data_IF_748664520768
#
_entry.id   IF_748664520768
#
_cell.length_a   1.000
_cell.length_b   1.000
_cell.length_c   1.000
_cell.angle_alpha   90.00
_cell.angle_beta   90.00
_cell.angle_gamma   90.00
#
_symmetry.space_group_name_H-M   'P 1'
#
loop_
_entity.id
_entity.type
_entity.pdbx_description
1 polymer ?
#
# COMPACT_ATOMS: atom_id res chain seq x y z
N UNK A 1 13.09 56.08 0.63
CA UNK A 1 12.94 54.88 1.00
C UNK A 1 11.87 53.87 2.10
N UNK A 2 11.86 54.51 2.93
CA UNK A 2 10.25 53.91 4.26
C UNK A 2 9.56 53.52 3.70
N UNK A 3 8.90 54.75 3.13
CA UNK A 3 7.47 54.22 2.39
C UNK A 3 7.41 53.21 1.18
N UNK A 4 8.56 53.29 0.56
CA UNK A 4 8.64 52.02 -0.59
C UNK A 4 8.58 50.62 0.38
N UNK A 5 9.06 50.53 1.16
CA UNK A 5 9.65 49.25 1.89
C UNK A 5 8.08 49.08 2.71
N UNK A 6 7.37 50.02 2.56
CA UNK A 6 6.28 49.85 3.24
C UNK A 6 4.78 48.88 2.35
N UNK A 7 4.98 49.02 1.08
CA UNK A 7 4.48 48.75 -0.25
C UNK A 7 4.94 47.30 -0.60
N UNK A 8 6.35 47.00 -0.38
CA UNK A 8 7.32 45.94 -0.63
C UNK A 8 6.47 44.60 0.32
N UNK A 9 6.77 45.05 1.47
CA UNK A 9 6.84 43.76 2.27
C UNK A 9 5.50 42.93 2.59
N UNK A 10 4.27 43.93 2.05
CA UNK A 10 2.85 43.10 2.56
C UNK A 10 3.10 42.15 0.81
N UNK A 11 3.21 42.75 -0.09
CA UNK A 11 3.78 42.01 -1.79
C UNK A 11 4.64 40.78 -1.06
N UNK A 12 5.00 40.93 -0.63
CA UNK A 12 6.54 39.68 -0.55
C UNK A 12 5.70 38.52 0.36
N UNK A 13 5.35 38.78 1.38
CA UNK A 13 4.33 38.30 1.93
C UNK A 13 3.41 37.62 1.70
N UNK A 14 2.36 38.34 0.66
CA UNK A 14 1.40 37.73 -0.20
C UNK A 14 1.66 36.66 -0.83
N UNK A 15 2.98 36.97 -1.86
CA UNK A 15 3.41 36.04 -2.47
C UNK A 15 4.08 34.58 -2.13
N UNK A 16 4.60 34.55 -0.66
CA UNK A 16 5.19 33.67 -0.38
C UNK A 16 4.23 32.77 0.23
N UNK A 17 3.17 33.27 0.72
CA UNK A 17 1.84 32.95 1.12
C UNK A 17 1.27 31.85 -0.24
N UNK A 18 1.62 32.43 -1.36
CA UNK A 18 0.49 32.31 -2.59
C UNK A 18 1.62 30.85 -2.94
N UNK A 19 3.40 30.73 -2.59
CA UNK A 19 4.07 29.70 -2.83
C UNK A 19 3.97 28.50 -2.01
N UNK A 20 3.36 28.80 -0.93
CA UNK A 20 3.30 27.83 0.70
C UNK A 20 2.06 27.30 0.21
N UNK A 21 1.10 27.78 -0.08
CA UNK A 21 -0.22 26.94 -0.18
C UNK A 21 -0.21 25.93 -1.27
N UNK A 22 0.45 26.56 -2.78
CA UNK A 22 0.75 25.52 -3.80
C UNK A 22 2.00 24.62 -3.46
N UNK A 23 3.03 24.86 -2.85
CA UNK A 23 3.92 23.79 -2.38
C UNK A 23 2.81 22.81 -1.70
N UNK A 24 2.19 22.56 -0.70
CA UNK A 24 1.60 21.94 0.05
C UNK A 24 0.43 21.39 -0.60
N UNK A 25 0.08 22.17 -1.70
CA UNK A 25 -1.44 21.04 -2.97
C UNK A 25 -0.09 20.34 -3.77
N UNK A 26 0.83 20.71 -4.25
CA UNK A 26 1.50 20.23 -5.09
C UNK A 26 2.52 18.87 -3.97
N UNK A 27 2.49 18.57 -3.21
CA UNK A 27 2.76 17.87 -2.33
C UNK A 27 1.81 16.54 -2.25
N UNK A 28 0.39 17.29 -1.55
CA UNK A 28 -0.65 16.00 -1.41
C UNK A 28 -0.85 15.41 -3.02
N UNK A 29 -0.60 16.37 -3.99
CA UNK A 29 -0.85 15.75 -5.01
C UNK A 29 0.06 14.39 -5.73
N UNK A 30 1.09 14.56 -5.41
CA UNK A 30 2.02 13.92 -5.45
C UNK A 30 1.98 12.48 -4.42
N UNK A 31 1.93 13.07 -3.55
CA UNK A 31 1.49 11.91 -2.46
C UNK A 31 0.27 11.01 -2.93
N UNK A 32 -0.68 11.35 -3.44
CA UNK A 32 -1.82 10.67 -3.92
C UNK A 32 -1.34 9.77 -4.98
N UNK A 33 -0.76 10.38 -6.04
CA UNK A 33 -0.19 9.69 -7.12
C UNK A 33 0.82 8.49 -6.79
N UNK A 34 1.36 8.29 -5.84
CA UNK A 34 2.29 7.82 -5.71
C UNK A 34 1.44 6.53 -4.95
N UNK A 35 0.40 6.52 -4.29
CA UNK A 35 -0.52 5.95 -3.58
C UNK A 35 -1.18 5.08 -4.56
N UNK A 36 -1.99 5.90 -5.43
CA UNK A 36 -2.80 5.01 -6.63
C UNK A 36 -2.30 3.77 -7.02
N UNK A 37 -0.96 4.35 -7.80
CA UNK A 37 0.14 4.01 -8.42
C UNK A 37 0.73 2.23 -7.35
N UNK A 38 0.67 2.56 -6.35
CA UNK A 38 1.30 1.35 -5.37
C UNK A 38 -0.45 0.72 -5.26
N UNK A 39 -1.63 0.96 -5.24
CA UNK A 39 -2.91 0.35 -5.17
C UNK A 39 -3.16 -0.17 -6.49
N UNK A 40 -2.87 0.38 -8.16
CA UNK A 40 -2.67 -0.59 -9.19
C UNK A 40 -1.64 -1.73 -8.82
N UNK A 41 -0.44 -1.57 -8.77
CA UNK A 41 0.82 -2.34 -8.61
C UNK A 41 0.33 -3.79 -7.76
N UNK A 42 -0.20 -3.27 -6.47
CA UNK A 42 -1.03 -4.63 -6.11
C UNK A 42 -2.13 -5.59 -6.09
N UNK A 43 -2.87 -4.50 -6.82
CA UNK A 43 -3.77 -5.18 -7.34
C UNK A 43 -3.41 -5.88 -8.68
N UNK A 44 -2.89 -5.33 -9.80
CA UNK A 44 -2.31 -6.18 -10.78
C UNK A 44 -1.82 -7.72 -10.04
N UNK A 45 -0.89 -7.56 -9.52
CA UNK A 45 0.08 -9.10 -8.68
C UNK A 45 -0.75 -9.54 -7.99
N UNK A 46 -2.05 -9.51 -7.19
CA UNK A 46 -2.97 -10.29 -6.56
C UNK A 46 -3.72 -10.67 -7.61
N UNK A 47 -4.21 -10.28 -8.56
CA UNK A 47 -4.95 -10.66 -9.81
C UNK A 47 -4.49 -11.54 -10.66
N UNK A 48 -2.61 -11.73 -10.86
CA UNK A 48 -1.70 -12.44 -11.26
C UNK A 48 -1.74 -13.54 -10.94
N UNK A 49 -1.72 -13.78 -9.88
CA UNK A 49 -1.72 -14.98 -8.87
C UNK A 49 -3.10 -15.62 -8.23
N UNK A 50 -4.18 -14.91 -8.48
CA UNK A 50 -5.29 -15.40 -7.77
C UNK A 50 -5.84 -16.94 -8.59
N UNK A 51 -5.60 -17.08 -10.16
CA UNK A 51 -5.94 -18.54 -10.35
C UNK A 51 -4.94 -19.78 -9.97
N UNK A 52 -3.78 -19.15 -9.85
CA UNK A 52 -2.74 -20.35 -9.03
C UNK A 52 -3.38 -20.57 -7.28
N UNK A 53 -3.73 -19.50 -7.16
CA UNK A 53 -3.82 -19.09 -5.30
C UNK A 53 -5.65 -20.08 -5.27
N UNK A 54 -6.53 -19.71 -6.25
CA UNK A 54 -7.82 -20.69 -6.66
C UNK A 54 -7.45 -22.11 -6.64
N UNK A 55 -6.41 -22.42 -7.64
CA UNK A 55 -5.82 -24.30 -7.72
C UNK A 55 -5.36 -24.42 -6.36
N UNK A 56 -4.76 -23.80 -5.69
CA UNK A 56 -3.97 -24.12 -4.13
C UNK A 56 -4.75 -24.71 -3.24
N UNK A 57 -6.31 -23.50 -3.14
CA UNK A 57 -7.13 -23.65 -2.19
C UNK A 57 -7.73 -24.84 -2.45
N UNK A 58 -8.34 -24.42 -3.47
CA UNK A 58 -9.66 -25.50 -3.97
C UNK A 58 -8.70 -27.01 -3.50
N UNK A 59 -7.40 -27.18 -3.78
CA UNK A 59 -7.04 -28.60 -3.64
C UNK A 59 -6.71 -28.73 -2.44
N UNK A 60 -6.14 -27.82 -1.18
CA UNK A 60 -5.59 -27.63 0.06
C UNK A 60 -3.98 -28.19 -0.23
N UNK A 61 -3.48 -27.55 -1.22
CA UNK A 61 -2.04 -27.94 -1.45
C UNK A 61 -1.02 -26.94 -0.50
N UNK A 62 -0.86 -27.43 0.66
CA UNK A 62 0.01 -26.31 1.08
C UNK A 62 1.44 -26.03 1.13
N UNK A 63 2.12 -26.99 0.19
CA UNK A 63 3.24 -26.99 -0.46
C UNK A 63 3.52 -26.07 -2.08
N UNK A 64 2.42 -25.99 -2.56
CA UNK A 64 2.31 -24.82 -3.59
C UNK A 64 2.01 -23.46 -2.85
N UNK A 65 1.33 -23.70 -2.07
CA UNK A 65 1.15 -22.34 -1.51
C UNK A 65 2.00 -21.93 -0.64
N UNK A 66 3.11 -22.58 0.14
CA UNK A 66 4.07 -21.81 0.53
C UNK A 66 5.40 -21.51 -0.40
N UNK A 67 5.79 -22.36 -1.62
CA UNK A 67 6.08 -21.89 -2.75
C UNK A 67 5.43 -20.54 -3.40
N UNK A 68 4.10 -20.62 -3.77
CA UNK A 68 3.78 -19.34 -3.76
C UNK A 68 4.54 -17.93 -3.25
N UNK A 69 3.82 -17.95 -1.96
CA UNK A 69 4.25 -17.39 -1.43
C UNK A 69 5.63 -16.51 -1.57
N UNK A 70 6.45 -17.39 -1.20
CA UNK A 70 8.21 -17.57 -1.43
C UNK A 70 8.58 -16.43 -2.72
N UNK A 71 7.47 -16.42 -3.99
CA UNK A 71 7.95 -15.84 -5.17
C UNK A 71 7.77 -14.31 -4.80
N UNK A 72 7.25 -14.62 -4.18
CA UNK A 72 6.31 -12.29 -3.65
C UNK A 72 7.83 -11.89 -3.12
N UNK A 73 8.55 -12.68 -2.50
CA UNK A 73 10.16 -12.03 -1.91
C UNK A 73 11.23 -11.72 -3.38
N UNK A 74 10.77 -12.26 -4.26
CA UNK A 74 11.32 -11.95 -5.44
C UNK A 74 11.31 -10.62 -6.38
N UNK A 75 10.02 -10.13 -6.15
CA UNK A 75 8.97 -8.72 -6.90
C UNK A 75 9.97 -7.51 -5.82
N UNK A 76 10.09 -7.05 -7.06
CA UNK A 76 10.52 -5.26 -6.37
C UNK A 76 9.79 -4.62 -5.47
N UNK A 77 10.25 -4.43 -4.00
CA UNK A 77 9.78 -3.59 -3.11
C UNK A 77 8.03 -4.69 -2.03
N UNK A 78 8.31 -5.61 -2.78
CA UNK A 78 7.29 -6.53 -2.14
C UNK A 78 7.74 -7.07 -0.82
N UNK A 79 6.62 -6.99 0.28
CA UNK A 79 7.67 -7.56 1.47
C UNK A 79 6.79 -8.67 1.85
N UNK A 80 6.18 -9.36 0.98
CA UNK A 80 5.51 -10.87 0.60
C UNK A 80 3.96 -10.65 0.85
N UNK A 81 3.54 -12.08 1.06
CA UNK A 81 2.35 -12.29 1.22
C UNK A 81 1.94 -13.47 2.10
N UNK A 82 0.13 -13.27 2.24
CA UNK A 82 -0.42 -14.16 2.65
C UNK A 82 -1.43 -15.20 2.19
N UNK A 83 -1.59 -16.20 2.43
CA UNK A 83 -2.93 -16.97 1.36
C UNK A 83 -3.69 -17.53 2.63
N UNK A 84 -5.28 -16.98 2.60
CA UNK A 84 -5.82 -17.26 3.88
C UNK A 84 -6.86 -18.05 3.06
N UNK A 85 -7.35 -19.16 4.10
CA UNK A 85 -9.07 -20.02 3.82
C UNK A 85 -9.57 -19.67 3.99
N UNK A 86 -10.74 -19.88 3.52
CA UNK A 86 -12.31 -19.32 3.37
C UNK A 86 -12.95 -18.91 5.00
N UNK A 87 -12.30 -19.39 6.34
CA UNK A 87 -12.42 -19.16 7.80
C UNK A 87 -11.61 -18.18 7.75
N UNK A 88 -10.70 -17.72 7.33
CA UNK A 88 -9.63 -16.79 7.40
C UNK A 88 -8.01 -16.90 7.72
N UNK A 89 -8.19 -18.34 8.34
CA UNK A 89 -7.02 -19.13 8.63
C UNK A 89 -5.63 -18.83 7.76
N UNK A 90 -4.49 -19.21 8.54
CA UNK A 90 -3.40 -18.95 7.56
C UNK A 90 -2.99 -19.67 6.89
N UNK A 91 -2.84 -20.48 5.66
CA UNK A 91 -2.51 -21.46 4.78
C UNK A 91 -1.12 -21.57 4.56
N UNK A 92 -0.32 -20.20 4.27
CA UNK A 92 0.54 -19.92 4.00
C UNK A 92 1.47 -18.23 4.30
N UNK A 93 2.49 -17.99 4.80
CA UNK A 93 2.96 -16.64 4.98
C UNK A 93 4.40 -16.48 4.90
N UNK A 94 4.60 -15.54 3.51
CA UNK A 94 6.26 -15.44 3.72
C UNK A 94 7.29 -15.14 4.81
N UNK A 95 8.07 -15.64 4.94
CA UNK A 95 8.92 -15.78 6.16
C UNK A 95 9.19 -14.48 6.62
N UNK A 96 9.98 -13.45 5.68
CA UNK A 96 9.84 -12.14 6.13
C UNK A 96 8.80 -11.61 6.51
N UNK A 97 7.76 -12.11 6.67
CA UNK A 97 6.13 -11.14 7.34
C UNK A 97 5.57 -11.97 8.60
N UNK A 98 6.36 -13.15 8.59
CA UNK A 98 6.11 -14.38 9.43
C UNK A 98 5.43 -13.58 10.79
N UNK A 99 5.53 -12.44 11.52
CA UNK A 99 4.96 -11.34 12.57
C UNK A 99 3.72 -11.30 12.09
N UNK A 100 3.37 -10.85 11.09
CA UNK A 100 1.92 -10.52 10.35
C UNK A 100 0.60 -11.18 10.64
N UNK A 101 0.85 -12.42 11.32
CA UNK A 101 0.17 -13.53 11.40
C UNK A 101 -0.49 -12.84 12.99
N UNK A 102 0.55 -12.37 13.33
CA UNK A 102 -0.40 -12.03 15.27
C UNK A 102 -0.59 -10.89 14.62
N UNK A 103 -1.06 -10.15 13.74
CA UNK A 103 -2.03 -9.21 13.80
C UNK A 103 -3.53 -9.23 13.67
N UNK A 104 -4.18 -8.49 14.71
CA UNK A 104 -5.42 -8.27 14.29
C UNK A 104 -6.09 -8.12 12.87
N UNK A 105 -6.95 -8.95 12.38
CA UNK A 105 -7.40 -9.38 11.08
C UNK A 105 -8.85 -9.40 11.43
N UNK A 106 -9.60 -8.95 12.40
CA UNK A 106 -11.02 -8.37 11.97
C UNK A 106 -11.48 -7.91 10.79
N UNK A 107 -10.89 -7.39 10.06
CA UNK A 107 -11.18 -6.55 8.85
C UNK A 107 -11.16 -7.96 7.98
N UNK A 108 -10.64 -9.02 8.22
CA UNK A 108 -10.52 -10.01 7.27
C UNK A 108 -11.99 -10.78 6.92
N UNK A 109 -12.60 -10.83 8.40
CA UNK A 109 -13.63 -11.41 8.28
C UNK A 109 -14.76 -10.53 7.49
N UNK A 110 -14.70 -9.52 7.45
CA UNK A 110 -15.51 -8.65 6.84
C UNK A 110 -15.46 -8.07 5.18
N UNK A 111 -14.29 -8.66 4.86
CA UNK A 111 -13.33 -9.08 3.73
C UNK A 111 -14.00 -9.82 2.84
N UNK A 112 -14.14 -10.79 3.59
CA UNK A 112 -14.04 -12.31 3.11
C UNK A 112 -16.13 -12.49 2.99
N UNK A 113 -16.67 -12.06 3.78
CA UNK A 113 -18.15 -11.92 3.88
C UNK A 113 -18.68 -10.94 2.75
N UNK A 114 -18.17 -9.94 2.78
CA UNK A 114 -18.46 -9.25 1.54
C UNK A 114 -17.64 -9.30 -0.07
N UNK A 115 -16.94 -10.02 -0.06
CA UNK A 115 -16.52 -10.82 -1.22
C UNK A 115 -15.91 -9.75 -1.91
N UNK A 116 -15.29 -8.47 -1.34
CA UNK A 116 -14.82 -7.42 -1.75
C UNK A 116 -13.45 -7.21 -1.48
N UNK A 117 -12.35 -6.65 -2.75
CA UNK A 117 -11.26 -6.79 -2.17
C UNK A 117 -10.81 -5.27 -1.68
N UNK A 118 -9.59 -5.70 -0.70
CA UNK A 118 -9.59 -4.13 -0.18
C UNK A 118 -7.89 -3.76 -0.28
N UNK A 119 -7.33 -2.67 0.11
CA UNK A 119 -6.10 -1.99 0.09
C UNK A 119 -6.40 -1.12 0.82
N UNK A 120 -5.18 -1.00 1.76
CA UNK A 120 -4.97 -0.25 2.85
C UNK A 120 -3.70 0.33 3.40
N UNK A 121 -3.46 0.91 4.01
CA UNK A 121 -2.02 1.77 4.52
C UNK A 121 -2.13 0.75 5.83
N UNK A 122 -0.78 -0.06 6.20
CA UNK A 122 -0.61 -0.41 7.51
C UNK A 122 0.80 -0.28 7.92
N UNK A 123 0.38 0.22 9.61
CA UNK A 123 1.74 -0.43 10.15
C UNK A 123 2.30 -2.06 10.52
N UNK A 124 3.50 -1.93 9.87
CA UNK A 124 3.95 -3.07 10.37
C UNK A 124 5.42 -2.76 10.99
N UNK A 125 5.74 -3.12 11.81
CA UNK A 125 7.01 -3.11 12.98
C UNK A 125 7.01 -1.05 12.91
N UNK A 126 7.98 -0.49 12.69
CA UNK A 126 8.31 0.62 12.53
C UNK A 126 7.99 1.79 11.29
N UNK A 127 7.86 1.10 10.74
CA UNK A 127 7.01 1.49 8.99
C UNK A 127 6.17 1.05 8.32
N UNK A 128 5.46 1.41 7.76
CA UNK A 128 4.43 1.56 7.08
C UNK A 128 4.21 0.52 5.76
N UNK A 129 3.45 -0.08 5.57
CA UNK A 129 3.58 -1.16 4.77
C UNK A 129 2.25 -1.34 3.66
N UNK A 130 1.69 -1.03 2.28
CA UNK A 130 0.63 -1.26 1.82
C UNK A 130 -0.29 -2.61 1.85
N UNK A 131 -1.08 -3.39 2.19
CA UNK A 131 -1.64 -4.50 2.16
C UNK A 131 -2.96 -4.42 1.18
N UNK A 132 -2.94 -5.29 0.50
CA UNK A 132 -4.07 -5.59 -0.66
C UNK A 132 -4.64 -6.64 -0.21
N UNK A 133 -5.58 -6.92 -0.16
CA UNK A 133 -6.49 -8.37 -0.14
C UNK A 133 -7.62 -8.42 -1.06
N UNK A 134 -7.41 -9.91 -1.83
CA UNK A 134 -8.34 -10.04 -3.08
C UNK A 134 -8.65 -11.40 -2.31
N UNK A 135 -10.12 -11.50 -1.98
CA UNK A 135 -11.06 -12.15 -2.09
C UNK A 135 -11.09 -13.66 -2.98
N UNK A 136 -10.54 -14.71 -3.51
CA UNK A 136 -10.48 -15.65 -4.34
C UNK A 136 -11.34 -16.43 -4.34
N UNK A 137 -12.38 -17.13 -5.46
CA UNK A 137 -13.35 -17.72 -5.25
C UNK A 137 -13.24 -18.40 -6.49
N UNK A 138 -14.30 -19.82 -6.69
CA UNK A 138 -14.37 -20.70 -7.37
C UNK A 138 -15.32 -20.49 -8.49
N UNK A 139 -15.08 -21.28 -9.40
CA UNK A 139 -16.08 -21.30 -11.11
C UNK A 139 -17.19 -20.77 -10.66
N UNK A 140 -17.82 -21.02 -9.51
CA UNK A 140 -19.53 -21.10 -9.29
C UNK A 140 -19.70 -19.78 -8.42
N UNK A 141 -18.78 -18.99 -7.79
CA UNK A 141 -18.58 -17.32 -7.34
C UNK A 141 -18.84 -17.64 -5.95
N UNK A 142 -18.55 -18.94 -4.98
CA UNK A 142 -18.21 -19.62 -3.87
C UNK A 142 -17.03 -19.10 -3.18
N UNK A 143 -16.74 -18.46 -2.46
CA UNK A 143 -15.33 -17.77 -1.11
C UNK A 143 -14.58 -19.26 -1.09
N UNK A 144 -13.40 -19.39 -1.51
CA UNK A 144 -12.46 -20.58 -1.29
C UNK A 144 -11.21 -20.25 -0.51
N UNK A 145 -11.17 -18.76 -0.49
CA UNK A 145 -10.10 -18.16 0.42
C UNK A 145 -9.50 -16.76 0.04
N UNK A 146 -8.46 -16.07 0.36
CA UNK A 146 -8.08 -14.71 -0.25
C UNK A 146 -6.83 -14.66 -0.51
N UNK A 147 -6.02 -13.74 -0.79
CA UNK A 147 -5.07 -13.62 -1.17
C UNK A 147 -4.26 -12.12 -0.59
N UNK A 148 -3.31 -12.19 0.29
CA UNK A 148 -3.08 -10.36 0.54
C UNK A 148 -1.49 -10.45 0.22
N UNK A 149 -1.23 -9.14 -0.62
CA UNK A 149 -0.17 -8.84 -0.91
C UNK A 149 0.44 -7.40 -0.15
N UNK A 150 1.71 -7.42 -0.03
CA UNK A 150 1.92 -6.54 1.16
C UNK A 150 3.18 -5.97 0.41
N UNK A 151 3.59 -4.83 0.17
CA UNK A 151 3.90 -4.11 -0.18
C UNK A 151 5.22 -2.96 0.70
N UNK A 152 6.07 -2.90 0.78
CA UNK A 152 6.82 -1.93 1.46
C UNK A 152 6.70 -0.21 0.51
N UNK A 153 6.25 0.87 1.66
CA UNK A 153 5.84 2.36 1.82
C UNK A 153 6.89 3.24 1.90
N UNK A 154 7.57 3.07 2.32
CA UNK A 154 9.32 3.71 2.87
C UNK A 154 9.54 4.68 1.82
N UNK A 155 10.05 3.94 0.41
CA UNK A 155 10.11 4.71 -0.81
C UNK A 155 8.82 5.93 -0.99
N UNK A 156 8.11 5.83 -0.74
CA UNK A 156 7.34 7.01 -0.81
C UNK A 156 7.03 8.21 0.58
N UNK A 157 7.58 8.00 1.41
CA UNK A 157 8.17 8.87 2.41
C UNK A 157 9.15 9.05 1.84
N UNK A 158 9.84 8.75 1.92
CA UNK A 158 11.64 9.56 1.17
C UNK A 158 11.16 10.16 0.06
N UNK A 159 10.41 9.60 -1.21
CA UNK A 159 10.23 10.99 -2.08
C UNK A 159 9.56 11.74 -1.77
N UNK A 160 8.72 12.17 -0.59
CA UNK A 160 8.14 12.98 -0.34
C UNK A 160 8.87 14.30 0.71
N UNK A 161 9.41 13.32 1.42
CA UNK A 161 10.37 14.55 2.11
C UNK A 161 11.38 14.59 1.58
N UNK A 162 12.23 14.18 0.66
CA UNK A 162 12.77 15.07 -0.51
C UNK A 162 12.52 15.92 -1.52
N UNK A 163 10.96 15.76 -1.45
CA UNK A 163 10.20 16.86 -2.20
C UNK A 163 9.97 18.17 -1.59
N UNK A 164 9.70 18.29 -0.27
CA UNK A 164 9.68 19.36 0.93
C UNK A 164 10.87 19.67 1.17
N UNK A 165 11.88 19.26 0.89
CA UNK A 165 13.12 19.76 1.15
C UNK A 165 13.37 20.61 0.16
N UNK A 166 13.19 20.47 -1.22
CA UNK A 166 13.17 21.04 -2.44
C UNK A 166 12.53 22.27 -2.14
N UNK A 167 11.48 22.53 -1.91
CA UNK A 167 10.57 23.40 -1.88
C UNK A 167 11.23 24.09 -0.46
N UNK A 168 11.48 23.93 0.66
CA UNK A 168 12.31 24.50 1.70
C UNK A 168 13.35 25.28 1.46
N UNK A 169 13.97 24.34 0.19
CA UNK A 169 15.34 25.63 -0.09
C UNK A 169 15.13 26.63 -1.31
N UNK A 170 14.15 26.37 -1.73
CA UNK A 170 13.91 27.14 -3.07
C UNK A 170 12.91 28.60 -2.54
N UNK A 171 12.74 28.42 -1.11
CA UNK A 171 12.03 29.52 -0.28
C UNK A 171 13.10 30.18 0.19
N UNK A 172 14.66 30.35 0.31
CA UNK A 172 15.57 30.57 1.12
C UNK A 172 15.85 31.57 -0.37
#
# INVERSE_FOLDING_TARGET
MRRVLLFILPILIIVSIVFTIFGVIQIRFEEKKLMDDLQRKAKAVAESIELSARHILLNNDLKSASRLVETFQKRERMQGGVIYDKEGEILAITERISEWSQKDKSYLKEILSNKAPRGALEKFREYSVYSYILPVMDDENNLVGAVEVIYDTSYVFTILAESWRRISISLI
#
